data_IF_432543568673
#
_entry.id   IF_432543568673
#
_cell.length_a   1.000
_cell.length_b   1.000
_cell.length_c   1.000
_cell.angle_alpha   90.00
_cell.angle_beta   90.00
_cell.angle_gamma   90.00
#
_symmetry.space_group_name_H-M   'P 1'
#
loop_
_entity.id
_entity.type
_entity.pdbx_description
1 polymer ?
#
# COMPACT_ATOMS: atom_id res chain seq x y z
N UNK A 1 15.01 5.94 -0.75
CA UNK A 1 15.33 4.46 -1.41
C UNK A 1 14.00 3.76 -0.54
N UNK A 2 13.91 3.82 0.80
CA UNK A 2 12.26 3.45 1.41
C UNK A 2 10.86 3.24 0.47
N UNK A 3 11.13 4.94 0.62
CA UNK A 3 9.83 5.85 -0.09
C UNK A 3 9.87 5.17 -1.43
N UNK A 4 10.20 4.73 -2.24
CA UNK A 4 10.06 4.61 -3.49
C UNK A 4 9.61 3.54 -3.58
N UNK A 5 9.98 2.24 -2.47
CA UNK A 5 9.53 0.86 -2.70
C UNK A 5 8.21 0.71 -1.83
N UNK A 6 7.68 1.60 -0.88
CA UNK A 6 6.13 2.07 -0.40
C UNK A 6 5.21 2.74 -1.25
N UNK A 7 5.81 3.63 -1.96
CA UNK A 7 5.29 4.91 -2.56
C UNK A 7 4.26 4.19 -3.39
N UNK A 8 4.78 3.10 -4.28
CA UNK A 8 4.71 2.70 -5.62
C UNK A 8 3.24 1.68 -5.48
N UNK A 9 3.55 1.11 -4.12
CA UNK A 9 2.31 0.28 -3.48
C UNK A 9 1.38 0.78 -3.11
N UNK A 10 1.28 2.25 -1.91
CA UNK A 10 0.60 2.98 -1.99
C UNK A 10 -0.31 4.01 -3.26
N UNK A 11 0.80 4.29 -3.81
CA UNK A 11 0.50 5.05 -4.90
C UNK A 11 -0.84 3.74 -6.02
N UNK A 12 -0.33 2.51 -6.13
CA UNK A 12 -1.20 1.44 -6.70
C UNK A 12 -2.82 1.23 -5.48
N UNK A 13 -2.89 1.24 -4.22
CA UNK A 13 -3.99 0.85 -3.29
C UNK A 13 -4.57 2.48 -3.05
N UNK A 14 -3.97 3.27 -3.80
CA UNK A 14 -4.72 5.11 -3.21
C UNK A 14 -5.46 4.81 -4.33
N UNK A 15 -5.08 4.37 -5.66
CA UNK A 15 -6.08 4.68 -6.85
C UNK A 15 -6.04 6.50 -7.55
N UNK A 16 -4.71 7.17 -6.88
CA UNK A 16 -4.79 8.45 -7.53
C UNK A 16 -4.09 8.78 -8.86
N UNK A 17 -3.36 7.41 -9.18
CA UNK A 17 -3.07 7.89 -10.58
C UNK A 17 -3.91 7.11 -11.67
N UNK A 18 -4.86 6.55 -11.41
CA UNK A 18 -5.94 5.90 -12.03
C UNK A 18 -5.73 4.43 -12.48
N UNK A 19 -6.61 3.74 -13.27
CA UNK A 19 -6.49 2.40 -13.55
C UNK A 19 -5.90 2.39 -14.63
N UNK A 20 -4.70 1.37 -15.03
CA UNK A 20 -4.02 0.82 -16.03
C UNK A 20 -4.27 0.15 -16.96
N UNK A 21 -5.54 -0.57 -16.66
CA UNK A 21 -6.44 -1.79 -17.26
C UNK A 21 -7.23 -2.38 -16.28
N UNK A 22 -7.85 -3.91 -17.07
CA UNK A 22 -8.89 -4.28 -16.46
C UNK A 22 -8.71 -5.77 -15.73
N UNK A 23 -8.88 -6.08 -15.08
CA UNK A 23 -8.72 -7.86 -14.47
C UNK A 23 -10.11 -8.49 -14.39
N UNK A 24 -9.77 -9.32 -15.18
CA UNK A 24 -10.87 -10.46 -15.33
C UNK A 24 -10.58 -11.85 -14.29
N UNK A 25 -11.36 -11.80 -12.88
CA UNK A 25 -11.29 -12.76 -11.76
C UNK A 25 -11.45 -14.41 -12.94
N UNK A 26 -10.26 -15.22 -12.96
CA UNK A 26 -10.36 -16.29 -12.63
C UNK A 26 -10.69 -17.61 -11.05
N UNK A 27 -9.65 -16.88 -10.31
CA UNK A 27 -10.01 -18.51 -8.85
C UNK A 27 -9.50 -17.01 -7.95
N UNK A 28 -10.05 -17.49 -6.89
CA UNK A 28 -9.25 -16.85 -5.59
C UNK A 28 -9.05 -17.61 -4.60
N UNK A 29 -7.60 -17.32 -4.09
CA UNK A 29 -7.39 -18.03 -2.67
C UNK A 29 -6.41 -16.94 -1.63
N UNK A 30 -6.55 -17.51 -0.22
CA UNK A 30 -6.21 -16.77 0.65
C UNK A 30 -3.99 -16.93 0.07
N UNK A 31 -3.76 -15.39 0.87
CA UNK A 31 -2.33 -15.05 0.75
C UNK A 31 -1.46 -15.73 1.57
N UNK A 32 -0.54 -16.69 0.80
CA UNK A 32 0.12 -17.64 2.09
C UNK A 32 1.13 -16.12 2.70
N UNK A 33 1.51 -15.11 2.09
CA UNK A 33 2.64 -14.28 2.64
C UNK A 33 2.03 -12.89 2.97
N UNK A 34 0.65 -12.81 2.56
CA UNK A 34 0.00 -11.53 2.60
C UNK A 34 -1.37 -11.89 3.13
N UNK A 35 -2.13 -11.60 4.66
CA UNK A 35 -3.15 -11.73 5.24
C UNK A 35 -4.36 -11.20 4.10
N UNK A 36 -4.33 -11.10 2.97
CA UNK A 36 -5.08 -10.16 1.95
C UNK A 36 -5.38 -11.65 0.93
N UNK A 37 -6.94 -11.80 0.49
CA UNK A 37 -6.97 -12.71 -0.50
C UNK A 37 -6.21 -11.99 -2.13
N UNK A 38 -5.87 -13.20 -2.69
CA UNK A 38 -5.27 -12.98 -3.82
C UNK A 38 -5.79 -13.60 -4.75
N UNK A 39 -6.59 -13.20 -6.05
CA UNK A 39 -6.87 -13.73 -7.18
C UNK A 39 -6.04 -13.87 -8.56
N UNK A 40 -5.90 -15.25 -9.23
CA UNK A 40 -5.56 -15.24 -10.32
C UNK A 40 -6.57 -14.97 -11.48
N UNK A 41 -6.09 -13.87 -12.50
CA UNK A 41 -6.71 -13.59 -13.85
C UNK A 41 -6.69 -13.31 -14.35
N UNK A 42 -6.92 -12.88 -15.34
CA UNK A 42 -6.31 -12.18 -17.12
C UNK A 42 -6.32 -10.68 -16.83
N UNK A 43 -5.26 -9.88 -16.87
CA UNK A 43 -5.28 -8.59 -17.07
C UNK A 43 -5.05 -8.23 -18.61
N UNK A 44 -5.65 -7.10 -18.85
CA UNK A 44 -6.08 -6.42 -20.19
C UNK A 44 -5.70 -4.95 -20.25
N UNK A 45 -4.80 -4.16 -20.55
CA UNK A 45 -3.87 -2.98 -20.16
C UNK A 45 -5.05 -2.34 -20.72
N UNK A 46 -4.94 -0.93 -20.60
CA UNK A 46 -6.10 0.41 -21.14
C UNK A 46 -5.24 0.36 -22.47
N UNK A 47 -5.66 1.07 -23.46
CA UNK A 47 -5.59 1.90 -24.21
C UNK A 47 -4.47 3.56 -23.73
N UNK A 48 -4.85 3.84 -22.77
CA UNK A 48 -4.40 4.82 -21.72
C UNK A 48 -2.60 4.59 -21.48
N UNK A 49 -2.83 3.44 -21.44
CA UNK A 49 -1.43 2.49 -20.54
C UNK A 49 -0.23 2.22 -21.81
N UNK A 50 0.17 3.48 -22.32
CA UNK A 50 1.24 3.61 -23.36
C UNK A 50 2.49 3.52 -23.38
N UNK A 51 2.62 1.72 -22.52
CA UNK A 51 3.95 1.43 -22.70
C UNK A 51 3.73 -0.08 -23.94
N UNK A 52 4.50 0.38 -24.68
CA UNK A 52 5.14 -0.19 -26.23
C UNK A 52 4.87 -1.60 -25.74
N UNK A 53 5.11 -1.99 -24.79
CA UNK A 53 4.58 -4.09 -24.60
C UNK A 53 3.34 -4.70 -23.73
N UNK A 54 2.57 -3.42 -23.93
CA UNK A 54 1.22 -3.55 -22.96
C UNK A 54 0.43 -3.41 -24.03
N UNK A 55 0.68 -4.69 -24.89
CA UNK A 55 -0.93 -4.97 -25.50
C UNK A 55 -1.40 -6.34 -26.09
N UNK A 56 -0.80 -7.14 -25.23
CA UNK A 56 -1.19 -8.28 -24.63
C UNK A 56 -2.01 -8.76 -23.67
N UNK A 57 -3.08 -9.00 -23.84
CA UNK A 57 -3.51 -9.79 -22.25
C UNK A 57 -2.82 -10.70 -21.64
N UNK A 58 -2.68 -10.53 -20.36
CA UNK A 58 -1.68 -11.55 -19.74
C UNK A 58 -2.20 -12.17 -18.50
N UNK A 59 -2.11 -13.45 -18.33
CA UNK A 59 -2.36 -14.08 -16.67
C UNK A 59 -1.71 -13.55 -15.80
N UNK A 60 -2.45 -13.28 -14.68
CA UNK A 60 -1.59 -11.99 -13.47
C UNK A 60 -1.41 -12.15 -12.27
N UNK A 61 -1.63 -12.02 -11.05
CA UNK A 61 -2.25 -12.38 -9.98
C UNK A 61 -2.01 -10.97 -9.55
N UNK A 62 -3.66 -10.52 -8.93
CA UNK A 62 -4.29 -9.64 -8.42
C UNK A 62 -3.98 -9.98 -6.89
N UNK A 63 -3.39 -8.94 -6.13
CA UNK A 63 -2.87 -8.79 -5.08
C UNK A 63 -3.53 -8.20 -3.97
N UNK A 64 -3.73 -7.94 -2.63
CA UNK A 64 -4.98 -7.49 -2.22
C UNK A 64 -6.25 -7.40 -2.60
N UNK A 65 -7.19 -8.03 -3.49
CA UNK A 65 -8.42 -8.00 -3.81
C UNK A 65 -9.06 -8.01 -2.47
N UNK A 66 -10.07 -6.58 -2.76
CA UNK A 66 -10.44 -5.95 -1.54
C UNK A 66 -12.40 -6.27 -1.94
N UNK A 67 -12.79 -7.62 -0.64
CA UNK A 67 -14.34 -7.30 -0.84
C UNK A 67 -14.75 -8.87 -1.62
N UNK A 68 -16.03 -9.57 -2.02
CA UNK A 68 -15.71 -10.83 -2.35
C UNK A 68 -15.65 -11.02 -3.87
N UNK A 69 -14.84 -11.57 -4.16
CA UNK A 69 -14.79 -11.89 -6.25
C UNK A 69 -14.76 -12.91 -6.48
N UNK A 70 -16.31 -12.69 -6.97
CA UNK A 70 -16.94 -13.58 -8.11
C UNK A 70 -15.76 -14.50 -9.04
N UNK A 71 -15.45 -15.71 -9.71
CA UNK A 71 -15.40 -15.77 -10.93
C UNK A 71 -15.77 -15.10 -12.14
N UNK A 72 -15.06 -14.57 -12.87
CA UNK A 72 -15.58 -13.43 -14.17
C UNK A 72 -15.76 -12.08 -13.71
N UNK A 73 -16.05 -11.51 -12.53
CA UNK A 73 -15.91 -10.44 -11.86
C UNK A 73 -14.60 -9.96 -12.68
N UNK A 74 -14.81 -8.29 -13.80
CA UNK A 74 -14.16 -7.39 -13.99
C UNK A 74 -13.87 -6.11 -12.90
N UNK A 75 -12.76 -5.84 -13.07
CA UNK A 75 -12.32 -5.28 -11.78
C UNK A 75 -10.89 -4.02 -12.96
N UNK A 76 -11.21 -2.80 -12.32
CA UNK A 76 -10.15 -1.97 -12.62
C UNK A 76 -8.78 -1.74 -12.17
N UNK A 77 -7.87 -2.01 -12.37
CA UNK A 77 -6.82 -2.34 -12.00
C UNK A 77 -5.46 -1.28 -12.05
N UNK A 78 -4.78 -1.20 -11.31
CA UNK A 78 -3.43 -0.86 -11.27
C UNK A 78 -2.15 -1.59 -11.28
N UNK A 79 -1.15 -1.84 -13.06
CA UNK A 79 -0.25 -2.70 -13.04
C UNK A 79 1.03 -1.54 -12.40
N UNK A 80 1.70 -2.41 -10.92
CA UNK A 80 2.84 -1.73 -10.29
C UNK A 80 4.02 -3.13 -10.75
N UNK A 81 4.78 -2.69 -11.20
CA UNK A 81 5.79 -3.64 -11.49
C UNK A 81 5.62 -5.24 -12.14
N UNK A 82 5.80 -6.31 -11.70
CA UNK A 82 5.11 -7.58 -12.01
C UNK A 82 3.19 -8.01 -11.46
N UNK A 83 3.08 -7.04 -10.53
CA UNK A 83 1.84 -7.20 -10.00
C UNK A 83 0.86 -6.52 -10.10
N UNK A 84 -0.32 -7.29 -10.34
CA UNK A 84 -2.10 -6.27 -10.53
C UNK A 84 -2.54 -6.12 -8.97
N UNK A 85 -3.04 -4.44 -8.98
CA UNK A 85 -3.42 -3.89 -7.39
C UNK A 85 -4.99 -3.86 -7.46
N UNK A 86 -5.91 -4.13 -6.89
CA UNK A 86 -6.83 -3.45 -6.69
C UNK A 86 -7.17 -2.07 -5.98
N UNK A 87 -7.50 -0.95 -6.53
CA UNK A 87 -7.63 0.34 -5.70
C UNK A 87 -8.42 0.19 -4.51
N UNK A 88 -8.02 0.06 -3.22
CA UNK A 88 -8.55 0.12 -1.89
C UNK A 88 -8.46 1.06 -0.73
N UNK A 89 -9.78 2.14 -0.53
CA UNK A 89 -9.17 2.72 0.37
C UNK A 89 -8.79 2.05 1.82
N UNK A 90 -9.13 1.23 2.34
CA UNK A 90 -9.17 0.66 3.70
C UNK A 90 -7.84 -0.20 3.68
N UNK A 91 -7.38 -1.18 2.16
CA UNK A 91 -6.00 -1.54 2.40
C UNK A 91 -4.69 -0.49 2.23
N UNK A 92 -5.02 0.78 1.60
CA UNK A 92 -4.16 2.18 1.54
C UNK A 92 -3.98 2.30 3.01
N UNK A 93 -5.14 2.44 3.55
CA UNK A 93 -4.53 2.87 5.53
C UNK A 93 -4.81 1.96 6.37
N UNK A 94 -4.56 0.78 6.40
CA UNK A 94 -4.04 -0.13 7.02
C UNK A 94 -2.28 -0.30 6.49
N UNK A 95 -2.33 -0.22 5.09
CA UNK A 95 -0.50 0.21 4.61
C UNK A 95 0.23 1.10 5.53
N UNK A 96 -0.03 2.39 5.39
CA UNK A 96 0.37 3.50 5.60
C UNK A 96 0.28 3.77 7.06
N UNK A 97 -0.66 2.80 8.50
CA UNK A 97 -0.67 2.58 9.62
C UNK A 97 0.66 1.80 9.59
N UNK A 98 0.41 0.67 9.14
CA UNK A 98 1.58 -0.85 9.72
C UNK A 98 3.02 -0.03 9.52
N UNK A 99 3.52 1.04 8.14
CA UNK A 99 4.34 1.23 7.76
C UNK A 99 5.08 2.63 8.83
N UNK A 100 3.67 3.11 9.20
CA UNK A 100 4.23 4.39 9.96
C UNK A 100 4.09 4.22 11.44
N UNK A 101 3.78 2.61 11.93
CA UNK A 101 3.91 1.90 13.45
C UNK A 101 5.47 1.45 13.36
N UNK A 102 5.34 0.66 12.00
CA UNK A 102 6.95 0.27 11.94
C UNK A 102 8.28 1.03 11.95
N UNK A 103 7.78 2.12 10.88
CA UNK A 103 9.17 3.21 11.43
C UNK A 103 9.49 3.84 12.48
N UNK A 104 7.67 4.05 13.16
CA UNK A 104 8.26 4.78 14.38
C UNK A 104 8.93 3.53 15.69
N UNK A 105 8.53 2.42 15.05
CA UNK A 105 8.62 1.67 16.64
C UNK A 105 10.26 1.30 16.29
N UNK A 106 10.68 1.45 15.08
CA UNK A 106 12.05 0.54 15.01
C UNK A 106 12.90 1.67 14.39
N UNK A 107 12.62 2.84 14.02
CA UNK A 107 13.46 3.82 13.57
C UNK A 107 13.79 5.13 14.60
N UNK A 108 12.64 5.50 15.68
CA UNK A 108 13.31 6.23 16.57
C UNK A 108 14.24 5.13 17.45
N UNK A 109 13.82 4.02 18.34
CA UNK A 109 14.62 3.38 18.98
C UNK A 109 16.07 3.48 18.93
N UNK A 110 16.56 2.95 17.37
CA UNK A 110 17.57 2.88 16.74
C UNK A 110 18.50 4.28 16.21
N UNK A 111 17.54 5.42 16.34
CA UNK A 111 18.02 6.62 16.40
C UNK A 111 18.52 7.28 17.80
N UNK A 112 17.92 6.81 18.99
CA UNK A 112 18.29 7.26 19.89
C UNK A 112 19.96 6.09 20.38
N UNK A 113 19.40 5.31 20.36
CA UNK A 113 20.72 4.23 20.38
C UNK A 113 22.09 4.51 19.63
N UNK A 114 21.62 5.03 18.36
CA UNK A 114 22.90 5.77 17.32
C UNK A 114 23.59 6.86 17.80
N UNK A 115 22.82 7.75 18.50
CA UNK A 115 22.87 8.82 18.68
C UNK A 115 23.41 8.83 20.14
N UNK A 116 23.21 8.18 20.94
CA UNK A 116 23.58 7.87 22.22
C UNK A 116 25.36 7.25 22.08
N UNK A 117 25.52 6.52 20.91
CA UNK A 117 26.71 5.83 20.62
C UNK A 117 27.54 6.56 20.18
N UNK A 118 26.91 7.28 19.31
CA UNK A 118 27.93 8.79 18.98
C UNK A 118 28.31 9.72 19.50
N UNK A 119 27.55 10.05 20.43
CA UNK A 119 28.34 10.70 21.70
C UNK A 119 28.53 9.69 23.22
N UNK A 120 28.82 8.73 22.67
CA UNK A 120 30.02 8.12 24.03
C UNK A 120 28.77 7.82 25.11
N UNK A 121 27.60 8.55 25.60
CA UNK A 121 26.43 9.02 26.56
C UNK A 121 25.50 8.41 26.02
N UNK A 122 24.70 7.92 27.26
CA UNK A 122 23.27 7.62 27.47
C UNK A 122 22.78 8.73 27.53
N UNK A 123 21.67 9.58 26.49
CA UNK A 123 21.56 10.74 26.43
C UNK A 123 19.56 10.16 27.10
N UNK A 124 19.21 11.19 28.01
CA UNK A 124 17.60 11.09 28.99
C UNK A 124 16.65 10.45 27.78
N UNK A 125 16.13 9.39 28.04
CA UNK A 125 15.44 8.83 27.37
C UNK A 125 13.92 9.72 27.79
N UNK A 126 13.33 9.78 28.39
CA UNK A 126 12.15 10.74 28.65
C UNK A 126 11.83 11.29 27.70
N UNK A 127 12.21 12.86 27.02
CA UNK A 127 11.76 12.85 25.97
C UNK A 127 11.84 12.23 24.45
N UNK A 128 12.48 11.44 24.80
CA UNK A 128 12.26 10.10 23.72
C UNK A 128 11.04 9.10 23.90
N UNK A 129 10.40 8.74 25.08
CA UNK A 129 9.27 7.96 25.25
C UNK A 129 7.80 9.06 24.80
N UNK A 130 8.47 10.45 24.94
CA UNK A 130 6.59 11.06 24.46
C UNK A 130 7.08 11.76 22.70
N UNK A 131 8.07 11.62 22.32
CA UNK A 131 8.03 11.41 20.82
C UNK A 131 7.45 10.49 20.13
N UNK A 132 8.26 9.22 20.75
CA UNK A 132 7.60 7.93 20.34
C UNK A 132 6.24 7.67 20.48
N UNK A 133 5.42 8.41 21.32
CA UNK A 133 4.28 8.05 21.65
C UNK A 133 3.53 8.92 20.89
N UNK A 134 4.12 10.37 20.78
CA UNK A 134 3.37 10.89 19.91
C UNK A 134 3.30 10.81 18.65
N UNK A 135 4.47 10.29 17.87
CA UNK A 135 4.53 9.48 16.95
C UNK A 135 3.72 8.29 16.66
N UNK A 136 3.70 7.47 17.57
CA UNK A 136 2.54 6.31 16.99
C UNK A 136 1.55 6.59 16.80
N UNK A 137 0.65 7.35 17.81
CA UNK A 137 -0.43 8.67 17.68
C UNK A 137 -0.82 9.23 16.39
N UNK A 138 0.26 10.23 15.89
CA UNK A 138 0.65 10.14 14.53
C UNK A 138 0.04 9.57 13.18
N UNK A 139 0.76 8.31 13.63
CA UNK A 139 0.63 6.96 12.62
C UNK A 139 -1.32 7.07 12.35
N UNK A 140 -1.03 6.40 13.52
CA UNK A 140 -2.97 6.18 13.28
C UNK A 140 -3.49 7.24 12.84
N UNK A 141 -3.46 8.26 13.21
CA UNK A 141 -4.05 9.50 12.64
C UNK A 141 -3.66 9.92 11.73
N UNK A 142 -2.60 9.77 10.89
CA UNK A 142 -2.47 9.60 9.12
C UNK A 142 -3.10 8.29 8.42
N UNK A 143 -3.45 7.30 9.12
CA UNK A 143 -4.17 5.96 8.61
C UNK A 143 -5.85 6.25 8.85
N UNK A 144 -5.64 7.13 9.73
CA UNK A 144 -7.35 7.35 9.61
C UNK A 144 -7.91 8.23 8.88
N UNK A 145 -6.89 9.36 8.13
CA UNK A 145 -7.00 10.62 7.74
C UNK A 145 -6.67 10.24 6.02
N UNK A 146 -6.20 9.18 5.89
CA UNK A 146 -5.88 8.95 4.35
C UNK A 146 -6.99 8.07 3.99
N UNK A 147 -8.30 7.46 4.64
CA UNK A 147 -9.35 7.09 4.36
C UNK A 147 -10.29 8.08 4.19
N UNK A 148 -10.87 9.09 4.43
CA UNK A 148 -11.29 10.41 3.70
C UNK A 148 -11.03 10.75 2.52
N UNK A 149 -9.87 10.80 2.51
CA UNK A 149 -9.15 11.18 1.34
C UNK A 149 -8.82 10.50 0.60
N UNK A 150 -8.50 8.79 0.57
CA UNK A 150 -8.92 8.19 -0.55
C UNK A 150 -10.28 7.96 -0.95
N UNK A 151 -10.96 8.24 -0.45
CA UNK A 151 -12.46 7.82 -0.33
C UNK A 151 -12.90 9.05 -1.76
N UNK A 152 -12.38 10.23 -1.07
CA UNK A 152 -12.63 11.26 -1.95
C UNK A 152 -12.46 10.76 -3.35
N UNK A 153 -11.27 10.97 -3.35
CA UNK A 153 -10.40 10.27 -4.42
C UNK A 153 -11.11 9.56 -5.81
N UNK A 154 -11.40 8.25 -4.91
CA UNK A 154 -12.14 7.63 -5.96
C UNK A 154 -13.74 7.85 -6.31
N UNK A 155 -14.10 8.23 -5.43
CA UNK A 155 -16.00 9.29 -5.69
C UNK A 155 -15.41 10.08 -7.01
N UNK A 156 -14.40 11.07 -6.97
CA UNK A 156 -14.04 12.03 -7.73
C UNK A 156 -13.29 11.31 -9.64
N UNK A 157 -13.20 10.61 -9.30
CA UNK A 157 -12.34 9.41 -10.75
C UNK A 157 -13.27 8.27 -11.27
N UNK A 158 -14.77 7.92 -10.86
CA UNK A 158 -15.38 7.23 -11.16
C UNK A 158 -16.50 8.38 -12.04
#
# INVERSE_FOLDING_TARGET
MLWLLFGARLAALTGIAGPTGTFVVASCFEGLEDTGTQCRGKYTPSSKSSSADATAARTMLLRSASGDHRPGARRDVRLVGAAVFEPSPLAAAEYVTFAGWTAVTLGLPGHWLLTSARRGRLLNGENYVFFWLASLLGAIALGILTLPVTWLLATFQG
#
